data_IF_901083837932
#
_entry.id   IF_901083837932
#
_cell.length_a   1.000
_cell.length_b   1.000
_cell.length_c   1.000
_cell.angle_alpha   90.00
_cell.angle_beta   90.00
_cell.angle_gamma   90.00
#
_symmetry.space_group_name_H-M   'P 1'
#
loop_
_entity.id
_entity.type
_entity.pdbx_description
1 polymer ?
#
# COMPACT_ATOMS: atom_id res chain seq x y z
N UNK A 1 -6.84 6.55 -16.02
CA UNK A 1 -6.85 5.97 -15.43
C UNK A 1 -8.64 5.03 -15.54
N UNK A 2 -8.77 3.65 -14.83
CA UNK A 2 -9.91 3.17 -14.64
C UNK A 2 -10.64 3.44 -13.52
N UNK A 3 -12.02 3.44 -13.27
CA UNK A 3 -12.81 3.63 -12.59
C UNK A 3 -13.54 2.50 -12.39
N UNK A 4 -13.62 2.25 -10.90
CA UNK A 4 -14.74 0.97 -10.51
C UNK A 4 -15.33 1.33 -9.20
N UNK A 5 -16.70 1.65 -9.67
CA UNK A 5 -17.41 1.99 -7.84
C UNK A 5 -18.46 0.79 -7.22
N UNK A 6 -18.31 0.82 -6.47
CA UNK A 6 -18.51 -0.37 -5.62
C UNK A 6 -19.88 0.48 -4.60
N UNK A 7 -20.79 -0.10 -4.06
CA UNK A 7 -21.65 -0.12 -3.30
C UNK A 7 -21.77 0.33 -2.15
N UNK A 8 -20.73 -0.73 -1.29
CA UNK A 8 -20.09 -0.46 0.12
C UNK A 8 -18.77 -1.59 -0.10
N UNK A 9 -18.02 -1.20 1.33
CA UNK A 9 -15.99 -1.68 1.43
C UNK A 9 -16.49 -2.79 1.61
N UNK A 10 -17.54 -3.95 1.25
CA UNK A 10 -17.07 -5.62 0.83
C UNK A 10 -17.01 -5.89 -0.63
N UNK A 11 -17.82 -5.03 -1.26
CA UNK A 11 -17.68 -4.71 -2.72
C UNK A 11 -16.83 -4.42 -3.58
N UNK A 12 -16.31 -3.53 -2.63
CA UNK A 12 -15.03 -3.05 -2.96
C UNK A 12 -13.48 -3.52 -2.53
N UNK A 13 -13.82 -4.63 -1.48
CA UNK A 13 -12.58 -5.40 -1.05
C UNK A 13 -12.56 -6.68 -1.89
N UNK A 14 -13.82 -7.26 -2.16
CA UNK A 14 -13.84 -7.92 -3.13
C UNK A 14 -13.61 -7.87 -4.83
N UNK A 15 -13.91 -7.22 -5.23
CA UNK A 15 -13.54 -6.00 -6.90
C UNK A 15 -11.93 -6.30 -6.88
N UNK A 16 -11.21 -5.52 -5.70
CA UNK A 16 -9.40 -5.11 -5.79
C UNK A 16 -9.09 -6.66 -5.62
N UNK A 17 -9.46 -7.76 -4.37
CA UNK A 17 -9.41 -9.33 -4.25
C UNK A 17 -9.42 -9.94 -6.00
N UNK A 18 -10.43 -9.83 -6.93
CA UNK A 18 -10.68 -10.36 -8.01
C UNK A 18 -9.50 -9.64 -9.50
N UNK A 19 -9.38 -8.07 -8.91
CA UNK A 19 -7.95 -7.91 -10.17
C UNK A 19 -6.49 -8.75 -9.54
N UNK A 20 -6.55 -8.76 -8.02
CA UNK A 20 -5.10 -9.20 -7.58
C UNK A 20 -4.96 -10.91 -7.94
N UNK A 21 -5.85 -11.52 -7.50
CA UNK A 21 -6.32 -12.99 -8.11
C UNK A 21 -5.97 -13.27 -9.46
N UNK A 22 -6.55 -12.25 -10.90
CA UNK A 22 -5.87 -12.25 -12.04
C UNK A 22 -4.63 -12.15 -12.75
N UNK A 23 -4.42 -11.31 -11.69
CA UNK A 23 -3.20 -11.16 -12.11
C UNK A 23 -2.11 -12.12 -11.39
N UNK A 24 -2.43 -12.77 -10.22
CA UNK A 24 -1.71 -14.08 -9.93
C UNK A 24 -2.15 -15.51 -10.72
N UNK A 25 -2.96 -16.08 -11.25
CA UNK A 25 -3.45 -16.54 -12.06
C UNK A 25 -2.69 -16.31 -12.89
N UNK A 26 -2.38 -15.54 -13.75
CA UNK A 26 -1.68 -15.14 -15.53
C UNK A 26 -0.44 -15.13 -15.11
N UNK A 27 0.61 -14.92 -13.77
CA UNK A 27 1.33 -14.77 -13.66
C UNK A 27 1.74 -15.61 -12.22
N UNK A 28 1.96 -16.93 -11.47
CA UNK A 28 1.62 -17.62 -10.28
C UNK A 28 3.26 -17.31 -9.75
N UNK A 29 4.11 -16.66 -10.74
CA UNK A 29 5.51 -16.24 -9.76
C UNK A 29 5.68 -15.07 -9.68
N UNK A 30 4.62 -13.97 -9.86
CA UNK A 30 4.36 -12.69 -10.31
C UNK A 30 5.07 -11.89 -8.67
N UNK A 31 5.76 -10.59 -9.00
CA UNK A 31 5.52 -10.02 -7.52
C UNK A 31 4.43 -8.95 -7.20
N UNK A 32 4.20 -8.89 -6.21
CA UNK A 32 2.65 -8.01 -5.45
C UNK A 32 3.57 -7.22 -4.53
N UNK A 33 2.73 -6.10 -5.41
CA UNK A 33 3.39 -4.98 -4.37
C UNK A 33 2.04 -4.38 -3.31
N UNK A 34 2.36 -4.19 -1.80
CA UNK A 34 0.87 -4.54 -1.11
C UNK A 34 1.19 -3.13 0.04
N UNK A 35 0.12 -2.86 0.58
CA UNK A 35 -0.02 -1.87 1.68
C UNK A 35 -0.95 -2.43 2.56
N UNK A 36 -0.68 -1.36 3.75
CA UNK A 36 -0.89 -1.58 5.33
C UNK A 36 -2.42 -0.66 5.20
N UNK A 37 -3.03 -0.41 6.65
CA UNK A 37 -4.08 0.44 7.06
C UNK A 37 -5.19 -0.28 6.81
N UNK A 38 -6.33 -0.31 7.17
CA UNK A 38 -7.51 -0.42 7.54
C UNK A 38 -8.33 -0.81 5.93
N UNK A 39 -8.21 -0.21 5.13
CA UNK A 39 -8.59 -0.31 3.68
C UNK A 39 -7.97 -1.73 3.16
N UNK A 40 -7.08 -1.67 2.56
CA UNK A 40 -6.34 -3.44 1.64
C UNK A 40 -7.12 -4.50 2.72
N UNK A 41 -7.66 -4.47 4.09
CA UNK A 41 -7.97 -5.92 5.22
C UNK A 41 -8.96 -6.41 4.41
N UNK A 42 -9.75 -6.13 4.09
CA UNK A 42 -11.20 -6.80 3.92
C UNK A 42 -10.36 -7.29 1.81
N UNK A 43 -10.02 -7.12 1.10
CA UNK A 43 -9.09 -7.54 0.37
C UNK A 43 -8.08 -8.91 0.78
N UNK A 44 -7.47 -8.58 1.53
CA UNK A 44 -6.97 -9.70 2.12
C UNK A 44 -7.85 -10.71 2.58
N UNK A 45 -8.78 -10.34 3.54
CA UNK A 45 -9.52 -11.70 3.64
C UNK A 45 -10.12 -12.28 2.75
N UNK A 46 -10.67 -11.90 1.47
CA UNK A 46 -10.96 -12.55 0.17
C UNK A 46 -9.83 -12.98 -0.04
N UNK A 47 -9.04 -12.54 -0.30
CA UNK A 47 -7.89 -13.94 -1.06
C UNK A 47 -7.05 -14.90 -0.18
N UNK A 48 -7.38 -14.93 1.06
CA UNK A 48 -6.86 -15.55 1.69
C UNK A 48 -8.38 -16.92 1.52
N UNK A 49 -10.05 -16.72 1.95
CA UNK A 49 -11.02 -17.60 1.01
C UNK A 49 -10.35 -17.61 -0.05
N UNK A 50 -10.18 -17.01 -1.34
CA UNK A 50 -9.67 -17.78 -2.48
C UNK A 50 -8.33 -18.54 -2.47
N UNK A 51 -7.47 -18.63 -1.65
CA UNK A 51 -6.22 -19.33 -1.36
C UNK A 51 -6.85 -20.59 -0.26
N UNK A 52 -7.47 -20.75 0.45
CA UNK A 52 -8.26 -21.79 1.00
C UNK A 52 -9.52 -22.57 0.09
N UNK A 53 -9.86 -21.83 -0.78
CA UNK A 53 -10.26 -22.46 -1.66
C UNK A 53 -9.81 -23.36 -2.86
N UNK A 54 -8.40 -23.10 -3.14
CA UNK A 54 -7.64 -23.24 -4.14
C UNK A 54 -7.76 -22.82 -5.87
N UNK A 55 -8.66 -21.39 -5.03
CA UNK A 55 -8.49 -20.30 -6.51
C UNK A 55 -7.08 -19.67 -7.08
N UNK A 56 -6.52 -19.39 -5.62
CA UNK A 56 -5.21 -18.98 -5.91
C UNK A 56 -3.95 -19.37 -5.22
N UNK A 57 -2.55 -19.51 -5.38
CA UNK A 57 -1.70 -20.29 -5.17
C UNK A 57 -0.94 -18.85 -4.59
N UNK A 58 -0.04 -19.17 -3.48
CA UNK A 58 0.97 -17.57 -3.15
C UNK A 58 2.01 -18.48 -3.27
N UNK A 59 2.37 -19.98 -2.69
CA UNK A 59 3.36 -20.48 -3.08
C UNK A 59 5.22 -19.85 -3.91
N UNK A 60 4.42 -19.45 -5.04
CA UNK A 60 5.27 -19.04 -5.82
C UNK A 60 5.49 -17.41 -5.91
N UNK A 61 4.29 -16.98 -5.53
CA UNK A 61 4.51 -15.36 -4.90
C UNK A 61 5.73 -14.68 -4.19
N UNK A 62 6.08 -13.46 -4.64
CA UNK A 62 6.97 -12.70 -4.24
C UNK A 62 6.08 -11.31 -3.21
N UNK A 63 6.63 -10.45 -2.12
CA UNK A 63 5.38 -9.20 -1.70
C UNK A 63 6.47 -8.46 -1.65
N UNK A 64 6.00 -7.29 -1.72
CA UNK A 64 6.95 -5.72 -1.34
C UNK A 64 5.64 -4.73 -0.91
N UNK A 65 6.38 -4.63 0.26
CA UNK A 65 5.55 -3.25 0.95
C UNK A 65 5.66 -2.18 0.74
N UNK A 66 4.75 -1.08 0.37
CA UNK A 66 5.08 0.11 0.50
C UNK A 66 5.92 1.14 1.54
N UNK A 67 5.83 0.45 2.88
CA UNK A 67 5.97 1.23 3.92
C UNK A 67 6.05 0.54 5.07
N UNK A 68 7.06 1.30 5.99
CA UNK A 68 7.41 0.81 7.53
C UNK A 68 7.63 1.88 8.45
N UNK A 69 7.15 2.23 9.95
CA UNK A 69 7.88 2.90 10.82
C UNK A 69 9.32 2.57 11.36
N UNK A 70 9.65 3.82 11.55
CA UNK A 70 10.81 4.06 11.90
C UNK A 70 11.29 4.63 13.18
N UNK A 71 11.70 4.57 14.33
CA UNK A 71 11.92 3.19 14.33
C UNK A 71 10.76 2.32 15.07
N UNK A 72 10.87 0.98 14.83
CA UNK A 72 10.30 0.21 15.28
C UNK A 72 10.79 -1.63 14.79
N UNK A 73 10.24 -2.33 16.17
CA UNK A 73 10.52 -3.55 15.98
C UNK A 73 9.64 -4.42 15.31
N UNK A 74 9.53 -5.54 14.02
CA UNK A 74 9.23 -5.98 13.57
C UNK A 74 8.04 -7.07 14.16
N UNK A 75 8.26 -7.64 15.38
CA UNK A 75 7.75 -8.49 16.75
C UNK A 75 6.67 -7.10 17.15
N UNK A 76 7.01 -5.90 17.19
CA UNK A 76 6.08 -5.08 17.73
C UNK A 76 4.15 -4.88 16.89
N UNK A 77 3.21 -5.19 17.54
CA UNK A 77 2.16 -5.46 17.17
C UNK A 77 1.75 -4.08 16.09
N UNK A 78 2.03 -3.13 15.90
CA UNK A 78 2.01 -2.01 15.40
C UNK A 78 3.29 -2.07 13.99
N UNK A 79 3.71 -2.92 14.14
CA UNK A 79 4.59 -2.68 12.82
C UNK A 79 4.02 -3.21 11.81
N UNK A 80 4.32 -2.54 10.55
CA UNK A 80 3.69 -3.35 9.18
C UNK A 80 3.73 -4.78 8.96
N UNK A 81 5.11 -5.05 9.24
CA UNK A 81 5.37 -6.53 9.14
C UNK A 81 4.84 -7.22 9.88
N UNK A 82 4.14 -7.19 11.24
CA UNK A 82 3.38 -7.49 12.37
C UNK A 82 2.07 -7.55 11.34
N UNK A 83 1.63 -6.27 10.88
CA UNK A 83 0.22 -6.06 10.37
C UNK A 83 0.05 -7.34 9.02
N UNK A 84 1.11 -7.44 8.49
CA UNK A 84 1.41 -8.05 6.74
C UNK A 84 0.95 -9.82 7.61
N UNK A 85 1.66 -9.86 8.57
CA UNK A 85 1.88 -11.43 9.19
C UNK A 85 0.08 -11.51 9.48
N UNK A 86 -0.18 -10.51 10.31
CA UNK A 86 -1.72 -11.29 11.06
C UNK A 86 -2.72 -10.93 9.84
N UNK A 87 -2.21 -10.26 8.81
CA UNK A 87 -3.62 -9.80 7.88
C UNK A 87 -3.46 -11.05 6.40
N UNK A 88 -2.66 -11.23 6.34
CA UNK A 88 -2.26 -12.20 5.16
C UNK A 88 -1.87 -13.42 5.13
N UNK A 89 0.05 -12.96 5.50
CA UNK A 89 0.85 -13.98 5.64
C UNK A 89 0.91 -15.44 5.94
N UNK A 90 0.25 -15.24 7.81
CA UNK A 90 -0.21 -16.47 8.31
C UNK A 90 -0.91 -17.78 7.73
N UNK A 91 -1.97 -16.41 7.01
CA UNK A 91 -3.14 -17.18 6.36
C UNK A 91 -3.16 -18.03 5.02
N UNK A 92 -2.21 -17.53 4.17
CA UNK A 92 -1.67 -18.37 2.81
C UNK A 92 -0.65 -19.52 2.97
N UNK A 93 -0.16 -19.55 1.80
CA UNK A 93 0.90 -20.55 1.41
C UNK A 93 2.29 -19.74 1.38
N UNK A 94 2.31 -18.36 1.38
CA UNK A 94 3.53 -18.17 1.02
C UNK A 94 4.31 -18.35 1.83
N UNK A 95 5.63 -18.66 1.05
CA UNK A 95 7.05 -18.14 1.54
C UNK A 95 7.62 -16.91 1.90
N UNK A 96 7.50 -16.89 3.51
CA UNK A 96 7.74 -15.44 4.30
C UNK A 96 9.10 -15.02 4.13
N UNK A 97 9.90 -15.64 3.71
CA UNK A 97 11.38 -15.62 3.40
C UNK A 97 11.32 -14.99 2.01
N UNK A 98 10.37 -14.78 1.25
CA UNK A 98 10.09 -14.20 0.07
C UNK A 98 8.95 -12.84 0.00
N UNK A 99 9.18 -12.51 1.19
CA UNK A 99 8.27 -10.99 1.67
C UNK A 99 8.88 -10.24 2.12
N UNK A 100 8.57 -8.88 1.74
CA UNK A 100 10.00 -7.90 1.80
C UNK A 100 9.03 -6.64 2.52
N UNK A 101 9.43 -5.87 3.84
CA UNK A 101 9.00 -4.71 4.28
C UNK A 101 10.22 -4.06 4.59
N UNK A 102 10.07 -2.73 4.34
CA UNK A 102 11.59 -1.79 4.93
C UNK A 102 12.12 -2.18 6.34
N UNK A 103 13.20 -2.13 6.52
CA UNK A 103 13.56 -2.27 7.68
C UNK A 103 13.87 -1.25 9.15
N UNK A 104 12.55 -1.50 9.74
CA UNK A 104 12.37 -0.23 10.48
C UNK A 104 13.45 -0.46 11.87
N UNK A 105 14.24 -1.74 11.97
CA UNK A 105 15.24 -1.07 13.06
C UNK A 105 16.64 -1.00 12.59
N UNK A 106 16.67 -1.07 11.50
CA UNK A 106 18.10 -0.55 11.12
C UNK A 106 18.66 0.72 11.69
N UNK A 107 20.27 0.64 12.04
CA UNK A 107 20.22 1.30 12.55
C UNK A 107 21.15 2.66 11.83
N UNK A 108 20.98 2.41 10.19
CA UNK A 108 21.24 3.55 9.56
C UNK A 108 19.82 3.47 8.74
N UNK A 109 18.89 4.50 8.65
CA UNK A 109 17.85 4.30 8.17
C UNK A 109 17.67 4.69 6.37
N UNK A 110 18.58 5.29 5.88
CA UNK A 110 19.38 5.88 4.62
C UNK A 110 19.81 4.61 3.79
N UNK A 111 20.80 4.27 4.62
CA UNK A 111 21.43 2.67 3.82
C UNK A 111 20.17 1.67 3.70
N UNK A 112 19.03 1.84 4.43
CA UNK A 112 17.92 0.56 5.11
C UNK A 112 17.13 0.94 3.35
N UNK A 113 16.69 2.20 3.46
CA UNK A 113 16.07 2.57 1.98
C UNK A 113 17.00 2.37 0.68
N UNK A 114 18.22 2.70 0.86
CA UNK A 114 18.91 2.15 -0.42
C UNK A 114 18.97 0.19 -0.62
N UNK A 115 19.29 -0.12 1.00
CA UNK A 115 19.18 -1.68 0.55
C UNK A 115 17.39 -2.27 0.13
N UNK A 116 16.72 -1.51 0.06
CA UNK A 116 15.28 -1.61 -0.15
C UNK A 116 14.98 -1.62 -1.50
N UNK A 117 15.38 -0.50 -2.01
CA UNK A 117 15.69 -0.48 -3.29
C UNK A 117 16.24 -1.29 -4.31
N UNK A 118 17.15 -1.51 -4.04
CA UNK A 118 18.14 -3.03 -4.48
C UNK A 118 17.03 -4.26 -4.21
N UNK A 119 16.34 -4.61 -3.28
CA UNK A 119 15.73 -6.09 -3.23
C UNK A 119 14.63 -5.53 -3.95
N UNK A 120 13.86 -4.30 -4.10
CA UNK A 120 13.00 -4.02 -5.03
C UNK A 120 12.94 -4.20 -6.68
N UNK A 121 14.49 -3.76 -7.01
CA UNK A 121 15.12 -4.15 -8.62
C UNK A 121 15.27 -5.42 -8.12
N UNK A 122 15.70 -6.09 -7.59
CA UNK A 122 16.37 -7.57 -7.80
C UNK A 122 15.36 -8.52 -7.93
N UNK A 123 13.82 -8.35 -7.52
CA UNK A 123 13.07 -8.75 -7.42
C UNK A 123 11.70 -8.23 -8.49
N UNK A 124 12.09 -7.23 -8.91
CA UNK A 124 11.48 -7.01 -10.49
C UNK A 124 10.17 -6.18 -9.81
N UNK A 125 9.75 -5.46 -10.86
CA UNK A 125 8.70 -4.98 -11.21
C UNK A 125 7.36 -5.04 -10.53
N UNK A 126 6.43 -4.36 -9.68
CA UNK A 126 5.65 -5.58 -8.93
C UNK A 126 4.60 -5.25 -10.04
N UNK A 127 3.79 -7.21 -10.25
CA UNK A 127 2.91 -6.70 -11.36
C UNK A 127 1.72 -6.22 -11.18
N UNK A 128 1.59 -6.38 -9.55
CA UNK A 128 0.33 -5.50 -9.37
C UNK A 128 1.17 -4.73 -8.41
N UNK A 129 0.67 -2.82 -7.87
CA UNK A 129 0.71 -2.76 -6.87
C UNK A 129 -0.51 -1.98 -6.20
N UNK A 130 -0.67 -2.30 -4.71
CA UNK A 130 -1.85 -1.87 -4.53
C UNK A 130 -1.31 -0.94 -3.23
N UNK A 131 -2.64 0.19 -3.61
CA UNK A 131 -2.36 1.31 -3.09
C UNK A 131 -3.42 1.40 -1.58
N UNK A 132 -3.52 2.29 -0.62
CA UNK A 132 -4.57 3.31 -0.18
C UNK A 132 -4.14 4.91 -0.35
N UNK A 133 -5.30 5.77 0.13
CA UNK A 133 -5.30 7.03 -0.21
C UNK A 133 -5.08 7.60 0.84
N UNK A 134 -4.39 8.73 1.52
CA UNK A 134 -5.11 9.75 2.65
C UNK A 134 -6.12 10.36 2.07
N UNK A 135 -6.54 11.20 3.61
CA UNK A 135 -7.55 11.96 3.29
C UNK A 135 -6.59 13.64 2.24
N UNK A 136 -5.71 13.68 2.90
CA UNK A 136 -5.10 14.58 2.08
C UNK A 136 -4.12 14.32 0.87
N UNK A 137 -4.84 13.31 0.33
CA UNK A 137 -4.30 12.68 -1.23
C UNK A 137 -2.89 11.81 -0.96
N UNK A 138 -2.69 11.81 0.03
CA UNK A 138 -0.63 10.67 0.09
C UNK A 138 -1.07 9.58 -0.30
N UNK A 139 0.02 9.20 -0.95
CA UNK A 139 0.27 7.34 -0.99
C UNK A 139 1.49 6.64 -0.36
N UNK A 140 1.75 5.42 0.25
CA UNK A 140 2.82 5.48 0.89
C UNK A 140 2.46 6.42 2.39
N UNK A 141 3.45 6.95 2.40
CA UNK A 141 3.98 8.13 3.62
C UNK A 141 4.84 9.69 2.71
N UNK A 142 4.40 9.59 1.15
CA UNK A 142 4.68 10.14 0.46
C UNK A 142 3.25 11.54 0.19
N UNK A 143 3.59 12.54 1.75
CA UNK A 143 2.73 13.41 2.19
C UNK A 143 2.68 14.21 0.99
N UNK A 144 1.70 15.43 1.17
CA UNK A 144 1.90 16.95 0.51
C UNK A 144 2.84 17.41 0.35
N UNK A 145 3.86 17.31 -0.17
CA UNK A 145 4.90 18.61 0.08
C UNK A 145 5.26 19.35 -1.60
N UNK A 146 6.00 20.72 -1.64
CA UNK A 146 6.73 21.25 -2.58
C UNK A 146 7.48 20.51 -3.43
N UNK A 147 8.26 19.26 -3.11
CA UNK A 147 8.46 17.92 -3.76
C UNK A 147 8.11 16.91 -3.39
N UNK A 148 8.73 15.35 -4.12
CA UNK A 148 7.90 14.71 -3.73
C UNK A 148 9.42 13.93 -4.43
N UNK A 149 9.98 12.90 -3.30
CA UNK A 149 10.59 11.70 -3.82
C UNK A 149 10.61 10.78 -4.32
N UNK A 150 11.72 10.27 -5.68
CA UNK A 150 11.28 9.40 -6.19
C UNK A 150 11.57 8.03 -5.79
N UNK A 151 12.85 7.67 -4.92
CA UNK A 151 13.28 6.55 -4.46
C UNK A 151 12.44 6.42 -3.04
N UNK A 152 12.65 5.07 -2.51
CA UNK A 152 12.39 4.50 -1.10
C UNK A 152 13.60 6.11 0.04
N UNK A 153 12.82 6.44 0.58
CA UNK A 153 13.48 7.57 1.73
C UNK A 153 12.50 7.30 2.83
N UNK A 154 13.37 8.14 3.84
CA UNK A 154 13.52 8.03 5.00
C UNK A 154 11.61 9.38 5.34
N UNK A 155 10.75 9.47 5.28
CA UNK A 155 9.98 10.70 5.79
C UNK A 155 9.57 10.70 7.27
N UNK A 156 9.33 12.18 7.75
CA UNK A 156 8.78 12.45 9.15
C UNK A 156 7.10 12.18 8.72
N UNK A 157 6.61 11.98 9.94
CA UNK A 157 4.96 11.70 9.80
C UNK A 157 4.52 13.21 9.94
N UNK A 158 3.37 13.42 9.49
CA UNK A 158 2.66 14.90 9.86
C UNK A 158 1.81 14.15 10.97
N UNK A 159 1.57 15.72 11.84
CA UNK A 159 0.83 15.40 13.06
C UNK A 159 -0.20 15.06 12.52
N UNK A 160 -1.23 14.80 11.51
CA UNK A 160 -2.33 14.18 10.99
C UNK A 160 -2.40 12.97 11.07
N UNK A 161 -1.52 12.30 10.47
CA UNK A 161 -0.82 11.44 10.06
C UNK A 161 -1.09 10.71 11.48
N UNK A 162 -0.04 11.05 12.95
CA UNK A 162 0.19 10.82 13.83
C UNK A 162 -1.20 10.67 14.59
N UNK A 163 -1.61 11.44 14.92
CA UNK A 163 -3.18 11.52 14.96
C UNK A 163 -4.25 10.80 14.96
N UNK A 164 -4.25 10.49 13.30
CA UNK A 164 -4.95 9.09 12.83
C UNK A 164 -4.28 7.91 12.96
N UNK A 165 -3.30 7.76 13.33
CA UNK A 165 -2.61 6.20 13.47
C UNK A 165 -2.17 6.14 15.22
N UNK A 166 -2.81 7.02 16.16
CA UNK A 166 -2.62 7.37 17.69
C UNK A 166 -3.87 5.89 17.95
N UNK A 167 -4.68 5.56 17.06
CA UNK A 167 -6.34 4.84 17.58
C UNK A 167 -5.65 3.49 17.53
N UNK A 168 -3.92 3.03 16.94
CA UNK A 168 -3.17 2.12 17.06
C UNK A 168 -2.53 1.64 18.46
N UNK A 169 -1.96 2.86 19.02
CA UNK A 169 -0.81 2.45 19.83
C UNK A 169 -1.56 2.87 20.87
N UNK A 170 -0.55 2.43 22.51
CA UNK A 170 -1.27 2.47 23.65
C UNK A 170 -1.35 3.75 23.84
N UNK A 171 -0.68 4.96 23.49
CA UNK A 171 -0.56 6.80 23.30
C UNK A 171 0.04 7.18 21.67
N UNK A 172 -0.47 8.88 22.09
CA UNK A 172 0.07 9.49 20.66
C UNK A 172 2.02 9.38 20.79
N UNK A 173 2.21 9.09 22.29
CA UNK A 173 3.50 9.84 21.99
C UNK A 173 4.45 8.31 21.26
N UNK A 174 3.55 7.28 21.72
CA UNK A 174 4.15 5.85 21.33
C UNK A 174 4.16 6.08 19.66
N UNK A 175 3.47 6.67 18.82
CA UNK A 175 3.35 6.46 17.59
C UNK A 175 4.94 6.88 16.87
N UNK A 176 5.80 6.16 16.06
CA UNK A 176 7.07 6.52 15.65
C UNK A 176 6.68 7.89 15.15
N UNK A 177 7.39 8.66 15.11
CA UNK A 177 7.53 10.23 14.07
C UNK A 177 8.46 10.41 12.57
N UNK A 178 8.41 8.90 11.92
CA UNK A 178 9.37 8.49 10.83
C UNK A 178 8.93 7.59 10.41
N UNK A 179 9.04 7.11 9.01
CA UNK A 179 8.74 5.99 8.55
C UNK A 179 9.74 5.95 7.65
N UNK A 180 10.12 4.48 6.85
CA UNK A 180 10.29 4.41 5.32
C UNK A 180 9.54 4.36 4.31
N UNK A 181 9.31 4.65 3.24
CA UNK A 181 8.41 4.85 2.70
C UNK A 181 9.00 4.32 1.09
N UNK A 182 8.37 3.85 0.16
CA UNK A 182 8.82 3.91 -1.18
C UNK A 182 8.32 4.90 -1.78
N UNK A 183 8.84 5.71 -2.61
CA UNK A 183 8.82 6.80 -3.44
C UNK A 183 8.07 6.65 -4.37
N UNK A 184 7.83 7.95 -5.14
CA UNK A 184 7.11 7.92 -6.07
C UNK A 184 7.15 6.74 -7.81
N UNK A 185 8.45 7.34 -7.84
CA UNK A 185 8.83 6.27 -9.25
C UNK A 185 9.17 5.20 -8.71
N UNK A 186 9.41 4.61 -7.57
CA UNK A 186 9.62 3.03 -7.39
C UNK A 186 7.80 2.73 -7.54
N UNK A 187 7.17 3.37 -6.90
CA UNK A 187 5.60 3.17 -6.87
C UNK A 187 5.14 2.87 -8.29
N UNK A 188 5.41 3.72 -9.03
CA UNK A 188 5.21 4.09 -10.78
C UNK A 188 6.15 2.89 -11.35
N UNK A 189 6.71 1.85 -11.10
CA UNK A 189 7.43 1.01 -11.72
C UNK A 189 6.54 0.24 -12.01
N UNK A 190 5.37 -0.14 -11.24
CA UNK A 190 4.54 -1.00 -11.14
C UNK A 190 3.88 -1.41 -12.52
N UNK A 191 3.68 -2.66 -12.88
CA UNK A 191 2.94 -3.25 -14.20
C UNK A 191 2.13 -2.24 -13.91
N UNK A 192 0.83 -2.56 -12.72
CA UNK A 192 -0.36 -2.39 -12.68
C UNK A 192 -0.15 -1.30 -11.34
N UNK A 193 -1.11 -0.49 -11.54
CA UNK A 193 -1.42 -0.20 -10.12
C UNK A 193 -3.18 -0.28 -10.39
N UNK A 194 -3.46 -0.44 -8.54
CA UNK A 194 -5.12 -0.28 -7.70
C UNK A 194 -4.63 0.36 -6.47
N UNK A 195 -5.43 1.42 -6.51
CA UNK A 195 -5.77 2.18 -5.46
C UNK A 195 -7.18 2.06 -4.90
N UNK A 196 -7.65 1.47 -3.52
CA UNK A 196 -8.14 1.42 -2.97
C UNK A 196 -8.82 2.37 -2.42
N UNK A 197 -10.07 2.98 -2.03
CA UNK A 197 -11.08 4.19 -1.38
C UNK A 197 -12.30 4.18 -0.94
N UNK A 198 -12.15 4.04 0.54
CA UNK A 198 -13.63 3.69 1.01
C UNK A 198 -13.71 5.10 1.99
N UNK A 199 -15.32 5.36 2.46
CA UNK A 199 -15.75 6.17 3.21
C UNK A 199 -15.72 7.45 2.42
N UNK A 200 -16.35 8.72 2.93
CA UNK A 200 -16.63 9.69 2.37
C UNK A 200 -15.60 10.60 3.05
N UNK A 201 -14.75 10.27 3.91
CA UNK A 201 -13.50 11.33 4.22
C UNK A 201 -12.27 11.03 3.12
N UNK A 202 -12.68 10.25 2.15
CA UNK A 202 -11.80 9.95 0.67
C UNK A 202 -12.24 10.70 -0.33
N UNK A 203 -13.35 11.73 -0.65
CA UNK A 203 -14.13 12.07 -1.48
C UNK A 203 -12.79 13.33 -2.05
N UNK A 204 -12.69 14.38 -1.07
CA UNK A 204 -11.41 15.35 -1.28
C UNK A 204 -10.28 14.69 -2.42
N UNK A 205 -9.66 13.86 -1.67
CA UNK A 205 -8.42 13.29 -2.65
C UNK A 205 -8.37 12.57 -3.53
N UNK A 206 -9.47 11.54 -3.66
CA UNK A 206 -10.13 10.98 -4.81
C UNK A 206 -10.75 12.27 -6.05
N UNK A 207 -11.09 12.98 -5.74
CA UNK A 207 -11.34 14.21 -6.80
C UNK A 207 -10.26 14.75 -7.25
N UNK A 208 -9.43 15.37 -6.39
CA UNK A 208 -8.33 15.81 -7.00
C UNK A 208 -7.27 14.99 -7.40
N UNK A 209 -7.34 13.43 -7.24
CA UNK A 209 -6.48 12.65 -7.73
C UNK A 209 -6.96 12.48 -9.82
N UNK A 210 -8.63 12.19 -9.65
CA UNK A 210 -8.87 12.07 -10.79
C UNK A 210 -9.21 13.70 -11.90
N UNK A 211 -8.83 14.71 -11.28
CA UNK A 211 -8.95 15.95 -11.98
C UNK A 211 -8.05 15.81 -13.33
N UNK A 212 -6.96 15.15 -13.55
CA UNK A 212 -6.25 14.53 -14.52
C UNK A 212 -5.15 16.04 -14.26
N UNK A 213 -4.69 16.80 -13.19
CA UNK A 213 -3.44 17.46 -13.17
C UNK A 213 -2.50 16.80 -12.55
N UNK A 214 -1.36 17.01 -12.27
CA UNK A 214 -0.31 16.81 -11.67
C UNK A 214 -0.19 17.75 -10.55
N UNK A 215 -0.45 17.46 -9.21
CA UNK A 215 -0.47 18.39 -7.95
C UNK A 215 0.55 17.93 -6.91
N UNK A 216 1.61 18.18 -6.40
CA UNK A 216 2.35 17.47 -5.10
C UNK A 216 1.71 18.04 -4.09
N UNK A 217 0.35 18.92 -3.98
CA UNK A 217 -0.41 19.01 -2.95
C UNK A 217 -1.33 17.45 -2.69
N UNK A 218 -1.58 16.89 -3.57
CA UNK A 218 -2.16 15.66 -3.79
C UNK A 218 -1.44 14.56 -4.52
N UNK A 219 -0.35 13.91 -3.39
CA UNK A 219 0.66 13.02 -4.65
C UNK A 219 -0.14 11.87 -5.10
N UNK A 220 -1.44 11.45 -4.75
CA UNK A 220 -2.02 10.70 -5.63
C UNK A 220 -2.19 11.21 -6.58
N UNK A 221 -2.00 12.13 -7.19
CA UNK A 221 -2.51 12.68 -8.37
C UNK A 221 -1.07 12.44 -9.49
N UNK A 222 -0.26 12.14 -8.99
CA UNK A 222 1.19 11.25 -9.50
C UNK A 222 0.54 10.50 -10.49
N UNK A 223 -0.39 9.46 -10.02
CA UNK A 223 -0.91 8.37 -10.73
C UNK A 223 -0.98 8.50 -12.04
N UNK A 224 -1.58 9.35 -12.22
CA UNK A 224 -1.86 10.10 -14.13
C UNK A 224 -0.96 10.12 -14.95
N UNK A 225 0.24 9.90 -14.48
CA UNK A 225 1.35 9.47 -15.42
C UNK A 225 1.87 8.04 -15.80
N UNK A 226 0.91 7.49 -14.76
CA UNK A 226 1.09 5.94 -15.10
C UNK A 226 0.05 5.24 -15.77
N UNK A 227 0.29 4.46 -16.99
CA UNK A 227 -0.33 3.71 -18.24
C UNK A 227 -1.64 3.07 -18.05
N UNK A 228 -1.42 2.17 -16.34
CA UNK A 228 -2.29 0.88 -15.76
C UNK A 228 -2.97 1.68 -14.65
N UNK A 229 -3.20 2.32 -14.29
CA UNK A 229 -4.02 2.36 -13.22
C UNK A 229 -5.23 2.32 -12.49
N UNK A 230 -6.13 1.66 -12.04
CA UNK A 230 -7.03 0.92 -11.74
C UNK A 230 -7.93 2.06 -10.73
N UNK A 231 -9.11 2.60 -9.97
CA UNK A 231 -9.26 3.14 -9.06
C UNK A 231 -10.43 2.36 -9.11
N UNK A 232 -10.47 1.88 -7.41
CA UNK A 232 -11.29 0.85 -6.55
C UNK A 232 -12.15 1.56 -5.43
N UNK A 233 -12.80 1.95 -5.62
CA UNK A 233 -14.19 2.76 -4.41
C UNK A 233 -15.37 2.35 -4.09
N UNK A 234 -15.69 2.90 -3.23
CA UNK A 234 -17.13 2.81 -2.68
C UNK A 234 -17.72 4.02 -3.05
N UNK A 235 -19.40 4.38 -3.23
CA UNK A 235 -19.85 5.21 -3.53
C UNK A 235 -19.50 6.44 -2.43
N UNK A 236 -19.31 6.00 -1.66
CA UNK A 236 -19.62 7.08 -0.04
C UNK A 236 -17.86 7.93 -0.71
N UNK A 237 -16.67 6.98 -0.87
CA UNK A 237 -15.36 7.64 -1.47
C UNK A 237 -15.59 8.63 -2.67
N UNK A 238 -16.30 8.25 -3.34
CA UNK A 238 -16.86 9.26 -4.80
C UNK A 238 -18.00 10.33 -4.57
N UNK A 239 -18.63 10.28 -4.01
CA UNK A 239 -19.77 11.14 -3.97
C UNK A 239 -19.68 11.74 -2.94
N UNK A 240 -19.23 11.47 -1.49
CA UNK A 240 -18.87 12.36 -0.27
C UNK A 240 -19.76 12.08 0.57
#
# INVERSE_FOLDING_TARGET
MKLIVCKNYEEMSAAAAQIVADVMKTDPACVLGLATGSTPVGMYKKLIEMNKAGEIDFSGITTVNLAEYYPISPENDQSYRYFMNQNLFDHVNIDKTRTFVPDGQAADPAAACEAYEEIVAKVGPAAVQVLGIGQNGHIGFNEPDTALEVKTHVTGLTESTIKANARFFASEADVPTKALTMGIGTILNAKKIIILANGASKHDAITKMLAGKLDTSCPASMLNLHADVTVVCDEAALNG
#
